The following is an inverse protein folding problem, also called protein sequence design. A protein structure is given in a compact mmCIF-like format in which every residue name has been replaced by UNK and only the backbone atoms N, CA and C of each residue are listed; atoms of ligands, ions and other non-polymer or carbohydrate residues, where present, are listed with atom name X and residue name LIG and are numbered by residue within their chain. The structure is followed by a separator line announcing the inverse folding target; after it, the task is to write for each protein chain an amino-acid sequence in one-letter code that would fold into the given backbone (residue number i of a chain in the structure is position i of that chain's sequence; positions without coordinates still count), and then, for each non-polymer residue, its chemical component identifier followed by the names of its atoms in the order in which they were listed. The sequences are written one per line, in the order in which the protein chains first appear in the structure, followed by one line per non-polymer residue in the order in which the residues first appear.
data_IF_130197572417
#
_entry.id   IF_130197572417
#
_cell.length_a   1.000
_cell.length_b   1.000
_cell.length_c   1.000
_cell.angle_alpha   90.00
_cell.angle_beta   90.00
_cell.angle_gamma   90.00
#
_symmetry.space_group_name_H-M   'P 1'
#
loop_
_entity.id
_entity.type
_entity.pdbx_description
1 polymer ?
#
# COMPACT_ATOMS: atom_id res chain seq x y z
N UNK A 1 -18.07 -1.74 -11.86
CA UNK A 1 -17.54 -2.98 -11.19
C UNK A 1 -16.36 -2.44 -11.01
N UNK A 2 -15.75 -2.47 -9.29
CA UNK A 2 -15.01 -2.64 -8.97
C UNK A 2 -14.35 -3.91 -9.41
N UNK A 3 -12.67 -3.52 -10.40
CA UNK A 3 -12.27 -4.83 -10.65
C UNK A 3 -11.34 -5.53 -9.71
N UNK A 4 -11.11 -5.26 -8.42
CA UNK A 4 -9.67 -4.69 -7.94
C UNK A 4 -9.84 -5.56 -6.67
N UNK A 5 -8.91 -6.50 -6.83
CA UNK A 5 -7.74 -7.20 -5.88
C UNK A 5 -7.05 -5.90 -5.31
N UNK A 6 -7.48 -4.83 -5.01
CA UNK A 6 -7.13 -3.77 -4.27
C UNK A 6 -7.92 -2.98 -3.64
N UNK A 7 -7.92 -4.14 -2.12
CA UNK A 7 -8.82 -3.50 -1.39
C UNK A 7 -7.98 -3.17 -0.09
N UNK A 8 -8.24 -3.49 1.08
CA UNK A 8 -7.36 -2.91 2.37
C UNK A 8 -6.40 -4.02 2.75
N UNK A 9 -6.93 -5.40 2.09
CA UNK A 9 -6.02 -6.31 2.83
C UNK A 9 -5.37 -6.48 1.36
N UNK A 10 -4.90 -5.64 0.27
CA UNK A 10 -3.66 -5.51 -0.61
C UNK A 10 -2.27 -5.59 0.21
N UNK A 11 -1.47 -6.11 -0.08
CA UNK A 11 0.05 -6.00 0.47
C UNK A 11 1.13 -6.22 -0.27
N UNK A 12 1.72 -5.24 -0.23
CA UNK A 12 3.12 -4.81 -1.07
C UNK A 12 4.40 -5.47 -0.49
N UNK A 13 5.26 -6.22 -1.19
CA UNK A 13 6.41 -6.42 -0.97
C UNK A 13 7.22 -5.32 -0.93
N UNK A 14 8.08 -5.16 -0.01
CA UNK A 14 9.15 -3.44 0.12
C UNK A 14 9.63 -3.76 0.89
N UNK A 15 11.40 -2.90 0.20
CA UNK A 15 12.62 -3.13 0.50
C UNK A 15 12.70 -1.68 1.68
N UNK A 16 12.76 -1.41 3.32
CA UNK A 16 13.03 -0.45 3.84
C UNK A 16 13.94 -0.41 4.63
N UNK A 17 14.76 0.63 4.72
CA UNK A 17 16.60 0.42 5.15
C UNK A 17 17.17 -0.65 4.65
N UNK A 18 16.71 -1.35 4.15
CA UNK A 18 17.42 -2.79 3.70
C UNK A 18 16.98 -3.73 3.83
N UNK A 19 15.82 -3.79 4.80
CA UNK A 19 15.03 -4.98 5.51
C UNK A 19 14.12 -5.00 4.46
N UNK A 20 13.46 -6.74 4.48
CA UNK A 20 12.43 -6.95 3.82
C UNK A 20 11.41 -6.59 4.59
N UNK A 21 9.93 -6.12 4.17
CA UNK A 21 9.12 -5.64 4.84
C UNK A 21 7.54 -5.70 3.79
N UNK A 22 6.50 -5.59 4.94
CA UNK A 22 5.55 -5.99 3.71
C UNK A 22 4.22 -4.58 3.96
N UNK A 23 3.93 -3.87 3.29
CA UNK A 23 3.07 -2.78 3.17
C UNK A 23 1.86 -3.35 2.86
N UNK A 24 1.02 -2.62 3.62
CA UNK A 24 -0.27 -3.32 3.49
C UNK A 24 -0.78 -1.33 3.18
N UNK A 25 -2.02 -1.49 1.73
CA UNK A 25 -2.61 -0.12 1.55
C UNK A 25 -3.58 0.44 2.92
N UNK A 26 -3.02 1.37 3.03
CA UNK A 26 -4.02 2.65 4.01
C UNK A 26 -5.09 3.36 3.69
N UNK A 27 -4.52 4.28 2.30
CA UNK A 27 -5.77 5.04 1.62
C UNK A 27 -4.86 5.82 0.45
N UNK A 28 -5.68 6.39 -0.35
CA UNK A 28 -5.51 7.27 -1.40
C UNK A 28 -5.32 8.72 -1.03
N UNK A 29 -4.46 9.65 -1.13
CA UNK A 29 -4.13 10.82 -1.23
C UNK A 29 -4.33 11.22 -2.14
N UNK A 30 -5.67 11.84 -2.80
CA UNK A 30 -6.17 12.87 -3.85
C UNK A 30 -4.92 13.91 -4.10
N UNK A 31 -4.30 14.70 -3.52
CA UNK A 31 -4.04 15.99 -3.13
C UNK A 31 -2.75 15.58 -3.78
N UNK A 32 -2.07 14.58 -3.62
CA UNK A 32 -0.86 14.63 -4.22
C UNK A 32 -0.66 13.15 -5.36
N UNK A 33 -1.82 12.91 -5.44
CA UNK A 33 -1.69 11.63 -6.29
C UNK A 33 -0.46 10.43 -6.03
N UNK A 34 -0.87 9.71 -4.67
CA UNK A 34 -0.45 9.04 -3.98
C UNK A 34 -1.11 7.97 -3.28
N UNK A 35 -0.36 6.67 -2.67
CA UNK A 35 -0.86 5.63 -2.51
C UNK A 35 -0.42 6.07 -0.47
N UNK A 36 -1.13 6.12 0.22
CA UNK A 36 -0.69 6.22 1.41
C UNK A 36 -0.48 4.42 1.78
N UNK A 37 0.66 4.24 2.45
CA UNK A 37 0.57 2.43 3.00
C UNK A 37 1.37 2.51 4.84
N UNK A 38 0.97 1.42 5.20
CA UNK A 38 1.14 1.13 6.56
C UNK A 38 1.77 0.08 6.42
N UNK A 39 3.07 0.33 7.27
CA UNK A 39 4.05 -0.80 8.13
C UNK A 39 3.40 -2.22 8.90
N UNK A 40 3.56 -2.94 8.93
CA UNK A 40 3.05 -4.04 9.52
C UNK A 40 3.54 -3.79 11.24
#
# INVERSE_FOLDING_TARGET
MQLDAWDDHTSVPAILDGRHSVLYKEKYDKEKDEWIMRLE
#
